data_IF_557851562002
#
_entry.id   IF_557851562002
#
_cell.length_a   1.000
_cell.length_b   1.000
_cell.length_c   1.000
_cell.angle_alpha   90.00
_cell.angle_beta   90.00
_cell.angle_gamma   90.00
#
_symmetry.space_group_name_H-M   'P 1'
#
loop_
_entity.id
_entity.type
_entity.pdbx_description
1 polymer ?
#
# COMPACT_ATOMS: atom_id res chain seq x y z
N UNK A 1 27.33 -28.31 0.03
CA UNK A 1 27.10 -27.21 0.43
C UNK A 1 27.64 -26.28 -0.52
N UNK A 2 26.86 -25.68 -2.15
CA UNK A 2 27.50 -25.26 -3.01
C UNK A 2 26.73 -23.93 -2.92
N UNK A 3 27.52 -22.65 -2.07
CA UNK A 3 27.02 -21.21 -1.56
C UNK A 3 27.21 -20.76 -3.05
N UNK A 4 26.12 -20.34 -3.72
CA UNK A 4 26.25 -20.13 -5.32
C UNK A 4 26.10 -18.16 -5.05
N UNK A 5 27.66 -17.56 -5.52
CA UNK A 5 27.68 -15.92 -5.43
C UNK A 5 27.03 -15.89 -6.99
N UNK A 6 26.00 -14.78 -6.71
CA UNK A 6 25.03 -14.45 -8.01
C UNK A 6 25.22 -12.97 -7.62
N UNK A 7 25.48 -12.03 -8.58
CA UNK A 7 25.65 -10.92 -8.68
C UNK A 7 26.45 -10.33 -7.31
N UNK A 8 27.45 -10.74 -6.97
CA UNK A 8 28.25 -10.24 -5.25
C UNK A 8 27.23 -10.58 -3.99
N UNK A 9 26.04 -11.19 -4.38
CA UNK A 9 25.23 -12.11 -3.28
C UNK A 9 25.67 -13.64 -2.67
N UNK A 10 25.74 -13.82 -1.27
CA UNK A 10 25.82 -15.33 -1.37
C UNK A 10 24.79 -15.81 -1.07
N UNK A 11 23.74 -16.70 -1.95
CA UNK A 11 22.91 -17.78 -1.86
C UNK A 11 23.06 -18.85 -0.72
N UNK A 12 22.02 -18.80 0.34
CA UNK A 12 22.21 -19.92 0.83
C UNK A 12 20.61 -20.55 0.53
N UNK A 13 20.41 -21.38 -0.62
CA UNK A 13 19.54 -22.27 -0.48
C UNK A 13 19.15 -23.41 0.37
N UNK A 14 17.52 -23.09 0.55
CA UNK A 14 17.08 -24.35 1.29
C UNK A 14 17.38 -25.83 1.09
N UNK A 15 17.83 -26.67 2.15
CA UNK A 15 17.36 -28.18 1.07
C UNK A 15 15.93 -28.36 0.48
N UNK A 16 16.39 -29.64 -0.54
CA UNK A 16 15.22 -29.87 -1.14
C UNK A 16 14.23 -30.19 -0.43
N UNK A 17 13.13 -30.04 -0.67
CA UNK A 17 11.92 -30.15 0.35
C UNK A 17 11.50 -29.77 1.74
N UNK A 18 13.11 -28.50 1.72
CA UNK A 18 12.90 -28.10 3.25
C UNK A 18 12.07 -26.61 3.28
N UNK A 19 11.67 -26.11 4.16
CA UNK A 19 10.76 -24.90 4.63
C UNK A 19 11.47 -24.24 4.84
N UNK A 20 11.17 -22.58 4.93
CA UNK A 20 11.54 -21.63 5.72
C UNK A 20 10.37 -20.99 6.67
N UNK A 21 10.57 -21.25 7.57
CA UNK A 21 9.04 -20.95 8.24
C UNK A 21 8.42 -19.51 8.69
N UNK A 22 9.68 -18.60 8.32
CA UNK A 22 9.82 -17.16 8.51
C UNK A 22 8.94 -16.70 7.17
N UNK A 23 9.42 -17.04 6.03
CA UNK A 23 8.90 -16.72 4.76
C UNK A 23 7.54 -16.93 4.72
N UNK A 24 7.20 -18.09 5.27
CA UNK A 24 5.82 -18.72 5.14
C UNK A 24 4.61 -17.89 6.22
N UNK A 25 5.49 -17.47 7.43
CA UNK A 25 4.44 -16.84 8.22
C UNK A 25 4.42 -15.46 7.92
N UNK A 26 5.29 -14.91 6.86
CA UNK A 26 4.85 -13.78 6.36
C UNK A 26 3.85 -13.78 5.29
N UNK A 27 4.40 -14.73 4.20
CA UNK A 27 3.29 -14.98 3.58
C UNK A 27 1.63 -15.23 3.40
N UNK A 28 1.44 -16.06 5.22
CA UNK A 28 0.54 -16.37 6.03
C UNK A 28 -0.18 -14.54 6.29
N UNK A 29 0.65 -14.23 6.72
CA UNK A 29 -0.10 -12.79 7.42
C UNK A 29 -0.49 -12.34 5.99
N UNK A 30 0.40 -11.87 5.17
CA UNK A 30 0.22 -10.75 3.87
C UNK A 30 -1.34 -11.42 3.55
N UNK A 31 -1.65 -12.92 3.39
CA UNK A 31 -3.07 -12.99 2.83
C UNK A 31 -3.70 -13.17 3.52
N UNK A 32 -3.78 -13.51 4.62
CA UNK A 32 -4.74 -13.11 5.62
C UNK A 32 -5.33 -11.71 5.67
N UNK A 33 -4.32 -10.20 5.46
CA UNK A 33 -4.45 -9.03 5.77
C UNK A 33 -5.43 -8.89 4.03
N UNK A 34 -5.04 -9.45 2.94
CA UNK A 34 -5.13 -9.00 1.68
C UNK A 34 -6.63 -9.51 1.56
N UNK A 35 -7.58 -11.03 2.32
CA UNK A 35 -8.66 -11.19 2.53
C UNK A 35 -9.30 -10.96 3.24
N UNK A 36 -8.90 -10.13 4.35
CA UNK A 36 -10.15 -9.91 4.93
C UNK A 36 -10.43 -7.88 4.62
N UNK A 37 -9.72 -7.30 4.35
CA UNK A 37 -9.85 -6.43 3.70
C UNK A 37 -10.99 -6.03 2.64
N UNK A 38 -10.97 -6.87 1.65
CA UNK A 38 -12.82 -6.55 0.82
C UNK A 38 -13.94 -6.80 1.62
N UNK A 39 -14.05 -7.42 2.57
CA UNK A 39 -15.11 -7.45 3.45
C UNK A 39 -15.62 -6.19 4.34
N UNK A 40 -14.58 -5.35 4.25
CA UNK A 40 -14.63 -3.95 5.35
C UNK A 40 -15.42 -3.00 4.23
N UNK A 41 -15.18 -2.85 2.23
CA UNK A 41 -15.68 -2.09 1.83
C UNK A 41 -16.82 -2.28 1.58
N UNK A 42 -17.76 -1.28 1.41
CA UNK A 42 -19.10 -1.16 0.78
C UNK A 42 -19.66 -1.43 -0.53
N UNK A 43 -18.79 -2.15 -1.05
CA UNK A 43 -18.79 -2.79 -2.37
C UNK A 43 -19.22 -4.58 -2.69
N UNK A 44 -20.40 -4.23 -3.51
CA UNK A 44 -20.70 -6.46 -3.79
C UNK A 44 -19.65 -6.65 -4.38
N UNK A 45 -18.72 -6.06 -5.60
CA UNK A 45 -17.60 -6.53 -6.51
C UNK A 45 -16.67 -5.31 -6.01
N UNK A 46 -15.75 -5.80 -5.49
CA UNK A 46 -14.11 -5.46 -5.54
C UNK A 46 -13.22 -5.39 -7.25
N UNK A 47 -13.59 -4.21 -8.17
CA UNK A 47 -12.82 -3.98 -8.73
C UNK A 47 -10.96 -4.39 -8.65
N UNK A 48 -10.51 -5.16 -10.09
CA UNK A 48 -9.54 -5.27 -10.03
C UNK A 48 -8.01 -4.57 -9.65
N UNK A 49 -8.71 -3.12 -9.81
CA UNK A 49 -7.23 -2.13 -9.76
C UNK A 49 -8.01 -1.81 -7.95
N UNK A 50 -8.32 -1.99 -7.44
CA UNK A 50 -8.65 -2.27 -5.89
C UNK A 50 -8.08 -3.42 -5.40
N UNK A 51 -8.28 -4.60 -6.06
CA UNK A 51 -7.63 -5.84 -5.32
C UNK A 51 -5.76 -5.24 -5.60
N UNK A 52 -5.53 -4.88 -6.70
CA UNK A 52 -4.03 -4.79 -6.63
C UNK A 52 -3.55 -3.61 -5.59
N UNK A 53 -4.27 -2.55 -5.49
CA UNK A 53 -3.87 -1.99 -4.69
C UNK A 53 -4.01 -2.66 -3.12
N UNK A 54 -4.87 -3.21 -3.01
CA UNK A 54 -4.70 -4.10 -1.89
C UNK A 54 -3.70 -4.80 -1.63
N UNK A 55 -3.00 -5.45 -2.46
CA UNK A 55 -1.87 -6.24 -2.05
C UNK A 55 -1.13 -5.23 -2.29
N UNK A 56 -0.78 -4.10 -2.59
CA UNK A 56 0.31 -3.34 -2.31
C UNK A 56 0.53 -2.49 -1.01
N UNK A 57 -1.26 -2.21 -0.39
CA UNK A 57 -1.59 -1.44 0.70
C UNK A 57 -0.77 -2.74 1.71
N UNK A 58 -1.06 -3.35 1.95
CA UNK A 58 -0.67 -5.09 3.23
C UNK A 58 0.20 -4.88 3.87
N UNK A 59 1.49 -5.15 2.73
CA UNK A 59 2.63 -5.15 3.53
C UNK A 59 3.28 -3.62 3.80
N UNK A 60 2.91 -2.30 3.10
CA UNK A 60 3.28 -1.24 3.60
C UNK A 60 2.43 -1.06 4.62
N UNK A 61 0.92 -0.95 5.26
CA UNK A 61 0.71 -1.07 6.36
C UNK A 61 1.25 -2.05 7.59
N UNK A 62 1.99 -3.43 7.20
CA UNK A 62 2.97 -3.89 7.99
C UNK A 62 4.36 -3.17 8.25
N UNK A 63 4.50 -2.58 7.64
CA UNK A 63 6.05 -1.29 7.69
C UNK A 63 5.55 -0.35 8.60
N UNK A 64 5.09 0.70 8.43
CA UNK A 64 3.96 1.75 9.23
C UNK A 64 3.64 1.62 10.37
N UNK A 65 3.32 0.26 11.40
CA UNK A 65 3.33 -0.03 12.67
C UNK A 65 4.00 -0.59 13.15
N UNK A 66 4.77 0.06 14.66
CA UNK A 66 6.30 -0.42 14.81
C UNK A 66 5.45 -2.30 15.30
N UNK A 67 5.72 -3.03 15.04
CA UNK A 67 5.82 -4.72 15.65
C UNK A 67 6.25 -4.90 16.83
N UNK A 68 5.79 -5.83 17.66
CA UNK A 68 5.87 -6.11 18.90
C UNK A 68 7.22 -6.70 18.91
N UNK A 69 7.72 -7.49 18.56
CA UNK A 69 9.27 -8.45 18.27
C UNK A 69 10.03 -7.35 16.90
N UNK A 70 9.90 -5.92 16.71
CA UNK A 70 11.32 -5.25 15.78
C UNK A 70 11.92 -5.23 17.34
N UNK A 71 12.98 -4.65 16.33
CA UNK A 71 14.68 -4.35 16.61
C UNK A 71 14.29 -2.87 17.55
N UNK A 72 13.12 -2.19 17.13
CA UNK A 72 13.22 -1.09 18.18
C UNK A 72 11.57 -1.04 18.66
N UNK A 73 11.54 -0.86 19.71
CA UNK A 73 10.12 -0.60 20.88
C UNK A 73 9.66 0.75 20.05
N UNK A 74 10.07 1.24 19.52
CA UNK A 74 9.62 2.94 19.52
C UNK A 74 9.45 3.18 17.90
N UNK A 75 10.46 2.76 17.07
CA UNK A 75 9.89 3.18 15.42
C UNK A 75 9.76 2.07 14.45
N UNK A 76 9.11 2.33 13.29
CA UNK A 76 8.08 1.58 12.40
C UNK A 76 9.52 0.94 11.39
N UNK A 77 9.45 -0.13 10.78
CA UNK A 77 10.82 -0.52 10.62
C UNK A 77 10.63 0.50 9.07
N UNK A 78 9.25 0.90 8.29
CA UNK A 78 9.70 1.99 7.73
C UNK A 78 10.36 3.32 7.75
N UNK A 79 10.42 3.66 9.00
CA UNK A 79 10.74 4.78 9.72
C UNK A 79 12.66 4.84 10.16
N UNK A 80 12.67 2.73 10.19
CA UNK A 80 14.36 2.88 10.01
C UNK A 80 14.63 2.87 8.94
N UNK A 81 14.25 2.79 7.82
CA UNK A 81 14.68 2.24 6.58
C UNK A 81 15.00 3.71 5.73
N UNK A 82 13.48 3.99 5.35
CA UNK A 82 13.53 5.69 4.97
C UNK A 82 13.99 6.82 5.62
N UNK A 83 14.25 6.70 6.84
CA UNK A 83 14.43 7.79 8.04
C UNK A 83 13.19 8.77 7.65
N UNK A 84 12.39 8.99 7.52
CA UNK A 84 11.41 9.45 7.12
C UNK A 84 10.29 9.42 7.80
N UNK A 85 9.56 10.65 9.08
CA UNK A 85 8.52 10.13 9.91
C UNK A 85 7.24 10.42 8.83
N UNK A 86 6.70 9.66 9.43
CA UNK A 86 5.30 9.09 9.06
C UNK A 86 4.33 10.00 9.60
N UNK A 87 3.59 10.85 8.45
CA UNK A 87 2.40 12.01 9.18
C UNK A 87 1.24 11.32 8.77
N UNK A 88 0.99 11.24 9.62
CA UNK A 88 -0.44 10.94 9.60
C UNK A 88 -1.94 11.68 8.89
N UNK A 89 -1.79 13.36 9.08
CA UNK A 89 -2.21 13.97 8.40
C UNK A 89 -2.15 14.29 7.05
N UNK A 90 -1.12 13.50 6.35
CA UNK A 90 -1.05 13.17 4.91
C UNK A 90 -1.08 12.05 4.45
N UNK A 91 -0.65 10.87 4.96
CA UNK A 91 -0.33 9.64 4.61
C UNK A 91 -1.70 8.85 4.85
N UNK A 92 -2.24 9.27 5.79
CA UNK A 92 -3.16 8.37 6.11
C UNK A 92 -4.62 9.27 6.02
N UNK A 93 -5.17 9.92 5.57
CA UNK A 93 -6.23 11.22 5.69
C UNK A 93 -7.29 10.18 5.17
N UNK A 94 -7.24 8.69 4.37
CA UNK A 94 -8.21 8.33 4.31
C UNK A 94 -8.60 6.84 4.12
N UNK A 95 -8.98 5.60 4.20
CA UNK A 95 -9.15 4.32 3.90
C UNK A 95 -9.03 3.91 2.46
N UNK A 96 -7.95 2.96 1.81
CA UNK A 96 -8.08 2.45 0.45
C UNK A 96 -10.01 2.25 0.13
N UNK A 97 -10.22 2.48 -0.79
CA UNK A 97 -12.10 1.81 -1.29
C UNK A 97 -12.86 3.11 0.03
N UNK A 98 -12.39 3.94 0.05
CA UNK A 98 -13.55 5.18 0.54
C UNK A 98 -14.08 6.13 -0.55
N UNK A 99 -15.16 6.29 -0.54
CA UNK A 99 -15.68 7.95 -1.81
C UNK A 99 -15.35 8.76 -1.33
N UNK A 100 -14.36 9.56 -2.09
CA UNK A 100 -13.98 10.81 -2.24
C UNK A 100 -14.33 11.72 -3.15
N UNK A 101 -14.27 13.32 -2.48
CA UNK A 101 -14.42 14.27 -4.50
C UNK A 101 -13.23 14.71 -4.38
N UNK A 102 -12.59 14.24 -5.03
CA UNK A 102 -11.23 15.19 -5.41
C UNK A 102 -11.93 16.48 -6.51
N UNK A 103 -10.63 16.92 -6.59
CA UNK A 103 -10.05 18.31 -6.92
C UNK A 103 -10.15 17.93 -9.04
N UNK A 104 -10.66 18.85 -9.55
CA UNK A 104 -10.36 18.28 -11.18
C UNK A 104 -9.77 19.25 -11.54
N UNK A 105 -8.94 19.34 -12.28
CA UNK A 105 -7.94 20.01 -12.97
C UNK A 105 -7.87 21.61 -12.63
N UNK A 106 -6.90 22.05 -13.51
CA UNK A 106 -6.59 23.31 -12.93
C UNK A 106 -7.97 24.55 -13.08
N UNK A 107 -7.89 26.00 -12.17
CA UNK A 107 -8.87 26.33 -11.98
C UNK A 107 -9.10 27.13 -13.32
N UNK A 108 -9.94 26.85 -14.44
CA UNK A 108 -10.62 27.77 -15.31
C UNK A 108 -12.08 28.13 -14.91
N UNK A 109 -11.58 29.94 -15.32
CA UNK A 109 -13.45 30.28 -14.78
C UNK A 109 -14.51 29.86 -16.16
N UNK A 110 -14.66 28.49 -15.64
CA UNK A 110 -16.07 28.00 -16.39
C UNK A 110 -16.70 27.65 -15.51
N UNK A 111 -17.95 27.37 -15.86
CA UNK A 111 -20.00 27.08 -14.38
C UNK A 111 -19.53 25.45 -14.52
N UNK A 112 -18.67 24.88 -15.24
CA UNK A 112 -18.21 23.65 -14.90
C UNK A 112 -17.69 23.23 -13.50
N UNK A 113 -19.03 21.81 -13.54
CA UNK A 113 -18.25 21.15 -12.08
C UNK A 113 -16.40 20.61 -11.61
N UNK A 114 -16.20 21.12 -10.96
CA UNK A 114 -14.80 21.51 -10.76
C UNK A 114 -14.28 20.01 -10.14
N UNK A 115 -14.97 19.08 -9.97
CA UNK A 115 -14.72 18.08 -8.90
C UNK A 115 -15.52 16.47 -9.58
N UNK A 116 -14.33 15.35 -9.09
CA UNK A 116 -13.94 14.49 -9.65
C UNK A 116 -14.88 13.62 -8.42
N UNK A 117 -16.05 12.48 -8.27
CA UNK A 117 -16.29 11.62 -7.80
C UNK A 117 -15.63 10.56 -8.01
N UNK A 118 -15.04 10.04 -6.91
CA UNK A 118 -13.37 9.07 -7.07
C UNK A 118 -13.77 7.83 -5.86
N UNK A 119 -13.08 7.47 -6.30
CA UNK A 119 -12.57 6.50 -4.82
C UNK A 119 -10.98 6.46 -4.35
N UNK A 120 -10.58 6.82 -2.99
CA UNK A 120 -9.47 6.80 -2.74
C UNK A 120 -8.44 5.76 -2.80
N UNK A 121 -7.55 5.85 -3.06
CA UNK A 121 -6.71 4.93 -3.28
C UNK A 121 -5.49 4.87 -2.43
N UNK A 122 -4.38 5.81 -2.06
CA UNK A 122 -3.07 6.02 -1.90
C UNK A 122 -2.26 7.35 -1.77
N UNK A 123 -2.05 7.87 -1.02
CA UNK A 123 -1.41 9.21 -0.79
C UNK A 123 -0.02 8.91 -2.09
N UNK A 124 0.61 10.17 -2.64
CA UNK A 124 1.73 10.05 -3.41
C UNK A 124 2.48 10.24 -2.82
N UNK A 125 3.71 9.12 -2.86
CA UNK A 125 4.78 8.87 -2.17
C UNK A 125 5.70 10.00 -3.62
N UNK A 126 6.46 10.89 -2.51
CA UNK A 126 7.35 12.40 -3.19
C UNK A 126 7.12 13.60 -2.26
N UNK A 127 7.96 14.10 -2.94
CA UNK A 127 7.86 15.47 -2.16
C UNK A 127 6.23 16.53 -2.68
N UNK A 128 5.89 16.01 -3.82
CA UNK A 128 4.84 16.50 -3.71
C UNK A 128 3.04 16.41 -3.07
N UNK A 129 2.87 16.64 -1.92
CA UNK A 129 1.42 15.93 -1.07
C UNK A 129 0.51 15.96 -2.46
N UNK A 130 0.63 14.88 -2.89
CA UNK A 130 -0.84 14.50 -3.72
C UNK A 130 -1.19 13.51 -3.20
N UNK A 131 -2.87 13.31 -3.61
CA UNK A 131 -3.17 11.89 -3.90
C UNK A 131 -3.96 10.97 -4.80
N UNK A 132 -3.45 9.75 -4.98
CA UNK A 132 -3.93 8.62 -5.98
C UNK A 132 -5.85 8.55 -5.92
N UNK A 133 -6.24 8.77 -6.56
CA UNK A 133 -7.92 8.41 -6.75
C UNK A 133 -8.12 7.54 -7.82
N UNK A 134 -9.17 6.70 -7.80
CA UNK A 134 -9.47 6.19 -8.76
C UNK A 134 -11.29 6.96 -9.47
N UNK A 135 -10.93 7.47 -10.42
CA UNK A 135 -12.09 7.91 -11.25
C UNK A 135 -13.35 7.37 -11.45
N UNK A 136 -14.30 7.81 -10.96
CA UNK A 136 -15.68 6.64 -11.50
C UNK A 136 -16.36 7.24 -12.70
N UNK A 137 -15.93 7.62 -13.17
CA UNK A 137 -16.49 8.27 -15.11
C UNK A 137 -15.58 7.29 -15.63
N UNK A 138 -14.18 7.48 -15.50
CA UNK A 138 -13.47 7.23 -16.60
C UNK A 138 -13.05 5.86 -16.24
N UNK A 139 -12.98 5.11 -15.09
CA UNK A 139 -12.20 3.99 -14.93
C UNK A 139 -10.94 4.18 -14.48
N UNK A 140 -10.58 5.22 -14.53
CA UNK A 140 -8.43 5.72 -14.36
C UNK A 140 -7.90 5.95 -13.01
N UNK A 141 -6.83 6.02 -12.93
CA UNK A 141 -6.05 6.04 -11.68
C UNK A 141 -5.61 7.85 -12.24
N UNK A 142 -6.16 8.64 -10.75
CA UNK A 142 -5.57 9.73 -10.87
C UNK A 142 -4.96 10.63 -10.03
N UNK A 143 -4.65 11.58 -10.18
CA UNK A 143 -3.34 12.06 -8.72
C UNK A 143 -3.89 13.59 -8.72
#
# INVERSE_FOLDING_TARGET
>A
LCVRIFMGVTIDPAAAGDHEPTAERNNRTLKERVRVAPARLPYKVVPKVITECLGRQAPELLNVFPQKDSISLHFSLQQLIDNVNINYKSDMVAELGQYVHAIGTDSNNLMEPQSIEAIYIEPTKGQCTGHRVLNLNTREICI
#
